data_IF_588055280869
#
_entry.id   IF_588055280869
#
_cell.length_a   1.000
_cell.length_b   1.000
_cell.length_c   1.000
_cell.angle_alpha   90.00
_cell.angle_beta   90.00
_cell.angle_gamma   90.00
#
_symmetry.space_group_name_H-M   'P 1'
#
loop_
_entity.id
_entity.type
_entity.pdbx_description
1 polymer ?
#
# COMPACT_ATOMS: atom_id res chain seq x y z
N UNK A 1 -10.30 46.05 13.32
CA UNK A 1 -10.80 45.31 12.21
C UNK A 1 -9.91 44.72 11.70
N UNK A 2 -9.36 43.20 12.11
CA UNK A 2 -8.57 42.22 11.90
C UNK A 2 -7.90 41.22 12.63
N UNK A 3 -8.57 40.44 12.23
CA UNK A 3 -8.27 39.10 13.68
C UNK A 3 -7.43 38.84 12.98
N UNK A 4 -6.51 38.30 14.26
CA UNK A 4 -5.71 37.45 14.45
C UNK A 4 -5.17 35.89 15.47
N UNK A 5 -5.83 35.15 14.59
CA UNK A 5 -5.66 33.67 14.85
C UNK A 5 -4.58 32.77 14.35
N UNK A 6 -3.54 32.42 15.15
CA UNK A 6 -2.32 32.17 14.70
C UNK A 6 -2.65 30.58 15.82
N UNK A 7 -3.68 29.51 15.25
CA UNK A 7 -3.63 28.25 15.73
C UNK A 7 -2.09 27.95 16.03
N UNK A 8 -1.58 27.48 17.06
CA UNK A 8 -0.02 26.46 17.54
C UNK A 8 -0.79 25.49 17.38
N UNK A 9 -0.49 24.59 16.20
CA UNK A 9 -0.92 23.21 16.65
C UNK A 9 0.69 22.79 17.15
N UNK A 10 0.52 21.83 18.24
CA UNK A 10 1.62 21.05 18.20
C UNK A 10 2.57 19.88 17.30
N UNK A 11 3.67 20.12 17.70
CA UNK A 11 4.51 18.56 16.87
C UNK A 11 3.90 17.78 17.48
N UNK A 12 3.24 16.67 16.27
CA UNK A 12 3.27 15.24 16.69
C UNK A 12 4.19 14.81 17.13
N UNK A 13 4.64 13.59 18.16
CA UNK A 13 5.62 12.92 18.02
C UNK A 13 5.21 11.56 17.47
N UNK A 14 6.33 11.20 16.49
CA UNK A 14 6.43 10.08 15.72
C UNK A 14 6.07 8.80 16.68
N UNK A 15 4.86 8.35 16.27
CA UNK A 15 4.33 7.47 16.83
C UNK A 15 4.98 6.07 16.92
N UNK A 16 5.49 5.44 17.74
CA UNK A 16 5.67 3.81 17.88
C UNK A 16 5.11 3.07 17.03
N UNK A 17 5.74 1.83 16.15
CA UNK A 17 5.05 0.87 15.79
C UNK A 17 4.07 0.00 16.10
N UNK A 18 3.02 0.08 16.06
CA UNK A 18 2.52 -0.65 16.91
C UNK A 18 2.67 -2.40 16.56
N UNK A 19 3.05 -3.74 17.64
CA UNK A 19 3.01 -4.68 16.92
C UNK A 19 1.66 -4.84 15.88
N UNK A 20 1.29 -6.44 15.63
CA UNK A 20 0.16 -6.98 15.37
C UNK A 20 -0.43 -7.57 16.43
N UNK A 21 -0.99 -7.15 16.87
CA UNK A 21 -1.76 -8.06 18.57
C UNK A 21 -3.08 -7.54 18.82
N UNK A 22 -3.75 -8.86 18.74
CA UNK A 22 -4.88 -9.22 19.38
C UNK A 22 -5.94 -8.37 20.57
N UNK A 23 -5.84 -7.10 20.15
CA UNK A 23 -6.75 -6.58 20.80
C UNK A 23 -7.49 -5.16 19.38
N UNK A 24 -8.36 -5.88 19.15
CA UNK A 24 -8.60 -5.06 17.27
C UNK A 24 -9.85 -3.84 17.36
N UNK A 25 -9.20 -3.24 17.56
CA UNK A 25 -9.19 -1.47 17.26
C UNK A 25 -10.63 -1.48 15.55
N UNK A 26 -11.28 -0.31 15.67
CA UNK A 26 -11.97 -0.12 14.68
C UNK A 26 -10.76 0.07 13.54
N UNK A 27 -11.22 -0.76 12.06
CA UNK A 27 -10.50 -0.58 10.63
C UNK A 27 -10.49 0.96 10.67
N UNK A 28 -9.30 2.04 10.00
CA UNK A 28 -9.43 2.92 9.15
C UNK A 28 -9.78 4.15 10.63
N UNK A 29 -8.24 4.03 11.28
CA UNK A 29 -7.92 4.60 12.49
C UNK A 29 -7.99 5.75 12.10
N UNK A 30 -6.79 5.84 10.97
CA UNK A 30 -5.85 6.89 10.62
C UNK A 30 -6.78 8.23 9.30
N UNK A 31 -6.06 9.01 9.00
CA UNK A 31 -7.17 9.80 7.99
C UNK A 31 -7.21 8.73 6.41
N UNK A 32 -6.11 8.22 6.42
CA UNK A 32 -6.04 7.72 5.17
C UNK A 32 -6.58 5.89 5.20
N UNK A 33 -5.91 5.67 6.23
CA UNK A 33 -7.01 4.17 6.66
C UNK A 33 -8.60 4.58 6.55
N UNK A 34 -9.12 5.68 6.96
CA UNK A 34 -10.68 6.21 6.87
C UNK A 34 -11.21 6.40 5.48
N UNK A 35 -10.34 7.06 4.76
CA UNK A 35 -10.14 7.19 3.04
C UNK A 35 -10.88 5.78 2.67
N UNK A 36 -10.15 5.16 3.00
CA UNK A 36 -10.42 3.76 2.23
C UNK A 36 -11.23 2.67 2.33
N UNK A 37 -11.52 2.70 4.05
CA UNK A 37 -12.65 2.45 4.57
C UNK A 37 -14.11 2.85 4.34
N UNK A 38 -14.13 3.83 3.48
CA UNK A 38 -15.19 5.43 2.73
C UNK A 38 -15.10 4.68 1.63
N UNK A 39 -14.23 4.35 0.53
CA UNK A 39 -14.10 3.57 -0.62
C UNK A 39 -14.56 1.90 -0.91
N UNK A 40 -14.08 1.30 0.49
CA UNK A 40 -14.91 -0.24 0.03
C UNK A 40 -16.20 -0.09 0.46
N UNK A 41 -16.80 0.62 1.47
CA UNK A 41 -17.72 0.10 1.97
C UNK A 41 -18.92 0.74 0.95
N UNK A 42 -18.79 1.31 -0.26
CA UNK A 42 -19.22 1.37 -1.09
C UNK A 42 -19.62 0.28 -2.17
N UNK A 43 -18.24 -0.49 -2.15
CA UNK A 43 -17.86 -1.88 -2.93
C UNK A 43 -18.84 -3.24 -3.24
N UNK A 44 -19.73 -3.20 -1.95
CA UNK A 44 -19.96 -3.90 -2.19
C UNK A 44 -21.63 -3.74 -1.14
N UNK A 45 -22.57 -4.89 -0.81
CA UNK A 45 -23.79 -4.85 0.01
C UNK A 45 -23.37 -5.11 1.50
N UNK A 46 -23.75 -4.37 2.52
CA UNK A 46 -23.44 -4.22 3.89
C UNK A 46 -23.36 -5.31 4.28
N UNK A 47 -24.28 -6.59 4.62
CA UNK A 47 -24.06 -8.03 4.94
C UNK A 47 -22.75 -8.71 4.38
N UNK A 48 -22.68 -8.61 3.44
CA UNK A 48 -20.97 -9.06 2.99
C UNK A 48 -19.58 -8.54 3.74
N UNK A 49 -20.25 -7.17 3.43
CA UNK A 49 -19.07 -6.19 4.77
C UNK A 49 -18.72 -6.28 5.39
N UNK A 50 -19.77 -6.93 6.45
CA UNK A 50 -19.74 -6.99 7.80
C UNK A 50 -19.35 -8.30 8.05
N UNK A 51 -19.38 -9.47 7.17
CA UNK A 51 -19.22 -10.66 7.19
C UNK A 51 -17.37 -10.76 7.01
N UNK A 52 -17.08 -10.10 5.82
CA UNK A 52 -15.48 -9.81 5.67
C UNK A 52 -14.93 -9.27 6.82
N UNK A 53 -15.56 -8.23 7.53
CA UNK A 53 -14.97 -7.38 8.61
C UNK A 53 -14.78 -8.68 9.77
N UNK A 54 -15.93 -9.38 9.95
CA UNK A 54 -15.69 -10.83 10.78
C UNK A 54 -14.28 -11.41 10.32
N UNK A 55 -14.06 -11.58 9.19
CA UNK A 55 -13.22 -12.76 9.04
C UNK A 55 -11.63 -11.92 9.28
N UNK A 56 -11.63 -10.78 8.44
CA UNK A 56 -10.56 -10.06 8.84
C UNK A 56 -9.86 -9.48 10.61
N UNK A 57 -10.83 -9.78 11.02
CA UNK A 57 -10.86 -9.74 13.02
C UNK A 57 -10.47 -10.77 13.35
N UNK A 58 -11.21 -12.01 12.52
CA UNK A 58 -10.64 -13.63 13.17
C UNK A 58 -9.18 -14.01 12.71
N UNK A 59 -8.08 -12.68 12.27
CA UNK A 59 -6.87 -13.63 11.27
C UNK A 59 -7.30 -14.51 10.35
N UNK A 60 -8.20 -14.44 9.53
CA UNK A 60 -8.29 -15.28 8.68
C UNK A 60 -7.85 -15.47 7.32
N UNK A 61 -7.27 -14.06 7.10
CA UNK A 61 -6.36 -13.76 6.19
C UNK A 61 -4.76 -13.89 6.43
N UNK A 62 -4.26 -14.60 5.42
CA UNK A 62 -3.04 -15.47 5.68
C UNK A 62 -1.97 -14.97 4.09
N UNK A 63 -1.19 -15.43 4.56
CA UNK A 63 0.13 -15.15 3.31
C UNK A 63 -0.26 -13.59 2.66
N UNK A 64 -0.82 -12.33 3.20
CA UNK A 64 -1.39 -11.20 2.88
C UNK A 64 -0.32 -10.48 1.96
N UNK A 65 0.13 -10.14 0.95
CA UNK A 65 1.21 -9.63 0.35
C UNK A 65 0.72 -8.16 -0.53
N UNK A 66 1.56 -7.47 -0.96
CA UNK A 66 1.25 -6.40 -1.98
C UNK A 66 2.37 -6.37 -2.68
N UNK A 67 2.31 -5.92 -4.18
CA UNK A 67 3.55 -6.18 -5.03
C UNK A 67 3.04 -5.50 -6.23
N UNK A 68 3.38 -4.01 -6.54
CA UNK A 68 3.17 -3.44 -8.00
C UNK A 68 1.48 -3.29 -8.23
N UNK A 69 1.23 -3.05 -7.71
CA UNK A 69 -0.35 -2.54 -7.88
C UNK A 69 -1.23 -3.90 -7.63
N UNK A 70 -0.72 -5.05 -6.95
CA UNK A 70 -1.17 -6.41 -6.69
C UNK A 70 -1.50 -6.74 -5.52
N UNK A 71 -2.65 -7.45 -5.02
CA UNK A 71 -2.02 -7.95 -3.87
C UNK A 71 -3.02 -9.44 -4.02
N UNK A 72 -2.05 -10.71 -3.17
CA UNK A 72 -2.36 -11.57 -3.20
C UNK A 72 -2.39 -12.24 -2.02
N UNK A 73 -3.05 -12.90 -1.32
CA UNK A 73 -3.64 -13.41 -0.25
C UNK A 73 -4.24 -15.02 -0.01
N UNK A 74 -4.22 -15.68 1.08
CA UNK A 74 -5.17 -16.88 0.97
C UNK A 74 -6.52 -16.43 2.26
N UNK A 75 -7.30 -16.86 2.20
CA UNK A 75 -8.62 -16.76 3.46
C UNK A 75 -9.30 -17.96 3.51
N UNK A 76 -8.64 -18.04 5.10
CA UNK A 76 -9.77 -19.53 5.65
C UNK A 76 -10.99 -18.91 5.77
N UNK A 77 -11.69 -19.96 5.27
CA UNK A 77 -13.33 -20.09 5.35
C UNK A 77 -13.74 -21.58 6.34
N UNK A 78 -14.70 -21.83 5.96
CA UNK A 78 -15.65 -22.58 6.91
C UNK A 78 -15.03 -24.03 5.68
N UNK A 79 -15.23 -24.32 4.34
CA UNK A 79 -14.97 -25.15 3.91
C UNK A 79 -14.10 -25.21 3.06
N UNK A 80 -12.81 -24.63 3.08
CA UNK A 80 -11.10 -24.70 2.94
C UNK A 80 -10.42 -23.07 3.09
N UNK A 81 -9.46 -23.18 1.91
CA UNK A 81 -8.65 -21.75 2.05
C UNK A 81 -8.77 -21.39 0.94
N UNK A 82 -8.92 -20.70 0.47
CA UNK A 82 -9.51 -19.49 -1.14
C UNK A 82 -8.26 -18.81 -1.64
N UNK A 83 -7.82 -18.79 -2.76
CA UNK A 83 -6.86 -17.81 -2.99
C UNK A 83 -7.47 -16.31 -3.58
N UNK A 84 -7.32 -15.21 -2.87
CA UNK A 84 -7.58 -13.70 -3.59
C UNK A 84 -6.38 -13.55 -4.30
N UNK A 85 -6.65 -12.99 -5.60
CA UNK A 85 -6.08 -12.02 -6.33
C UNK A 85 -6.94 -10.58 -5.95
N UNK A 86 -6.08 -9.40 -5.92
CA UNK A 86 -6.67 -8.17 -6.32
C UNK A 86 -5.61 -7.27 -7.06
N UNK A 87 -5.94 -6.63 -8.54
CA UNK A 87 -5.40 -5.74 -9.36
C UNK A 87 -5.79 -4.43 -9.34
N UNK A 88 -4.99 -3.82 -8.83
CA UNK A 88 -5.65 -1.70 -8.91
C UNK A 88 -5.01 -1.21 -10.57
N UNK A 89 -5.88 -0.49 -10.47
CA UNK A 89 -5.55 0.67 -11.62
C UNK A 89 -4.66 1.58 -11.17
N UNK A 90 -3.34 1.56 -11.92
CA UNK A 90 -2.15 2.42 -11.67
C UNK A 90 -2.14 3.90 -12.10
N UNK A 91 -1.82 4.51 -11.53
CA UNK A 91 -1.82 6.05 -12.68
C UNK A 91 -0.67 6.13 -13.44
N UNK A 92 -0.92 6.77 -14.45
CA UNK A 92 -0.08 6.73 -16.13
C UNK A 92 1.06 7.26 -15.29
N UNK A 93 2.06 6.92 -16.38
CA UNK A 93 3.33 7.80 -16.23
C UNK A 93 3.48 9.05 -16.14
N UNK A 94 2.99 9.75 -17.06
CA UNK A 94 2.59 11.02 -17.30
C UNK A 94 1.79 11.93 -15.77
N UNK A 95 0.92 10.85 -15.23
CA UNK A 95 0.68 11.82 -13.73
C UNK A 95 1.71 11.64 -13.13
N UNK A 96 2.26 10.38 -12.96
CA UNK A 96 3.42 10.47 -11.47
C UNK A 96 4.86 11.56 -12.05
N UNK A 97 4.89 11.96 -13.58
CA UNK A 97 5.99 13.30 -13.53
C UNK A 97 5.38 13.94 -13.02
N UNK A 98 3.86 14.65 -13.04
CA UNK A 98 3.22 15.62 -12.78
C UNK A 98 3.34 15.49 -11.17
N UNK A 99 3.06 14.43 -10.71
CA UNK A 99 3.43 14.34 -9.22
C UNK A 99 4.51 14.69 -8.67
N UNK A 100 5.64 14.24 -9.05
CA UNK A 100 6.89 14.32 -8.88
C UNK A 100 7.34 15.90 -9.32
N UNK A 101 6.78 16.51 -10.36
CA UNK A 101 7.24 17.72 -10.04
C UNK A 101 6.67 19.02 -9.03
N UNK A 102 5.12 18.48 -8.73
CA UNK A 102 4.59 19.34 -7.59
C UNK A 102 5.72 19.02 -6.48
N UNK A 103 6.01 17.67 -6.41
CA UNK A 103 7.00 17.69 -5.29
C UNK A 103 8.04 17.89 -4.52
N UNK A 104 8.62 18.50 -5.97
CA UNK A 104 9.68 18.82 -6.00
C UNK A 104 9.81 20.43 -6.06
N UNK A 105 8.64 21.51 -5.93
CA UNK A 105 8.08 22.64 -6.08
C UNK A 105 7.61 22.62 -4.84
N UNK A 106 7.47 21.67 -3.89
CA UNK A 106 6.61 21.44 -2.31
C UNK A 106 7.19 21.52 -1.16
N UNK A 107 8.31 21.77 -0.86
CA UNK A 107 9.51 21.77 0.09
C UNK A 107 8.95 20.78 1.46
N UNK A 108 7.83 21.64 2.18
CA UNK A 108 7.21 20.84 3.12
C UNK A 108 6.71 19.76 3.14
N UNK A 109 5.90 19.30 2.14
CA UNK A 109 5.54 18.24 1.77
C UNK A 109 6.39 17.56 1.63
N UNK A 110 7.52 17.64 0.64
CA UNK A 110 8.65 16.70 0.63
C UNK A 110 8.85 16.12 2.09
N UNK A 111 9.02 17.10 3.25
CA UNK A 111 9.71 17.06 3.94
C UNK A 111 8.79 15.95 5.13
N UNK A 112 8.03 16.17 4.87
CA UNK A 112 6.73 15.00 5.57
C UNK A 112 6.94 14.23 5.13
N UNK A 113 6.96 14.00 3.70
CA UNK A 113 7.41 12.42 3.21
C UNK A 113 8.50 11.63 3.46
N UNK A 114 9.90 12.49 3.32
CA UNK A 114 10.97 12.00 4.02
C UNK A 114 11.11 11.66 5.54
N UNK A 115 10.21 12.82 6.08
CA UNK A 115 9.82 11.82 7.68
C UNK A 115 8.72 10.88 7.86
N UNK A 116 8.65 9.83 6.80
CA UNK A 116 7.82 8.79 6.61
C UNK A 116 6.67 8.88 7.57
N UNK A 117 6.20 9.89 6.78
CA UNK A 117 4.10 10.71 6.75
C UNK A 117 3.54 11.08 5.36
N UNK A 118 2.49 10.31 5.00
CA UNK A 118 2.04 10.89 4.34
C UNK A 118 0.90 11.28 4.26
N UNK A 119 1.16 12.85 3.95
CA UNK A 119 0.65 14.40 3.94
C UNK A 119 -0.99 13.97 3.74
N UNK A 120 -2.07 14.48 4.53
CA UNK A 120 -3.61 14.33 4.10
C UNK A 120 -3.76 14.74 2.68
N UNK A 121 -3.36 15.92 2.68
CA UNK A 121 -3.74 17.19 1.45
C UNK A 121 -2.84 16.84 0.00
N UNK A 122 -1.72 15.78 0.04
CA UNK A 122 -1.25 15.09 -0.96
C UNK A 122 -1.82 14.93 -2.46
N UNK A 123 -3.33 14.65 -1.74
CA UNK A 123 -3.62 14.40 -3.40
C UNK A 123 -4.44 16.10 -3.54
N UNK A 124 -4.82 16.94 -3.06
CA UNK A 124 -4.87 18.12 -3.60
C UNK A 124 -3.87 19.36 -3.83
N UNK A 125 -2.39 19.00 -3.66
CA UNK A 125 -1.05 19.56 -3.69
C UNK A 125 -1.02 18.93 -5.12
N UNK A 126 -1.31 17.22 -5.66
CA UNK A 126 -0.71 16.57 -6.83
C UNK A 126 -1.84 16.58 -7.60
N UNK A 127 -2.69 17.24 -7.45
CA UNK A 127 -4.09 16.91 -8.12
C UNK A 127 -4.15 15.54 -8.67
N UNK A 128 -3.93 14.68 -7.73
CA UNK A 128 -4.05 13.07 -8.12
C UNK A 128 -4.44 12.37 -7.00
N UNK A 129 -5.71 11.66 -6.63
CA UNK A 129 -5.96 10.40 -5.69
C UNK A 129 -5.34 9.10 -5.81
N UNK A 130 -4.48 9.03 -4.45
CA UNK A 130 -3.81 7.97 -3.61
C UNK A 130 -4.70 6.97 -3.19
N UNK A 131 -5.69 6.79 -3.24
CA UNK A 131 -6.87 6.36 -3.12
C UNK A 131 -7.56 5.07 -4.10
N UNK A 132 -7.00 3.92 -4.49
CA UNK A 132 -7.24 3.35 -5.73
C UNK A 132 -8.60 2.89 -5.90
N UNK A 133 -10.02 3.59 -6.34
CA UNK A 133 -11.25 3.17 -6.57
C UNK A 133 -11.20 1.94 -7.71
N UNK A 134 -10.69 1.78 -8.23
CA UNK A 134 -11.13 0.71 -9.31
C UNK A 134 -10.04 -0.22 -9.06
N UNK A 135 -10.44 -1.70 -9.12
CA UNK A 135 -9.78 -2.75 -8.68
C UNK A 135 -10.81 -4.02 -9.57
N UNK A 136 -9.56 -4.78 -10.03
CA UNK A 136 -10.28 -6.10 -10.36
C UNK A 136 -9.98 -7.05 -9.14
N UNK A 137 -10.84 -8.11 -9.01
CA UNK A 137 -10.83 -8.75 -7.59
C UNK A 137 -11.36 -10.34 -8.05
N UNK A 138 -10.18 -11.24 -7.77
CA UNK A 138 -11.00 -12.59 -8.03
C UNK A 138 -10.54 -12.92 -7.21
N UNK A 139 -11.50 -14.38 -6.72
CA UNK A 139 -11.91 -15.52 -5.41
C UNK A 139 -11.96 -16.37 -5.84
N UNK A 140 -10.88 -17.77 -5.82
CA UNK A 140 -11.58 -18.83 -6.07
C UNK A 140 -12.66 -19.80 -5.01
N UNK A 141 -13.46 -18.52 -4.51
CA UNK A 141 -14.73 -19.46 -3.55
C UNK A 141 -15.71 -19.68 -4.54
N UNK A 142 -16.84 -20.40 -4.34
CA UNK A 142 -18.21 -20.80 -5.24
C UNK A 142 -19.01 -19.88 -5.26
N UNK A 143 -18.86 -18.76 -4.37
CA UNK A 143 -19.98 -17.22 -4.33
C UNK A 143 -19.29 -17.03 -5.52
N UNK A 144 -20.51 -15.97 -6.74
CA UNK A 144 -19.95 -15.45 -7.83
C UNK A 144 -20.07 -13.65 -7.35
N UNK A 145 -20.63 -13.51 -6.19
CA UNK A 145 -20.34 -12.21 -5.64
C UNK A 145 -19.14 -11.09 -5.66
N UNK A 146 -18.76 -10.25 -6.19
CA UNK A 146 -17.62 -9.46 -6.36
C UNK A 146 -17.55 -8.07 -5.40
N UNK A 147 -17.60 -7.96 -4.70
CA UNK A 147 -16.48 -8.54 -3.64
C UNK A 147 -17.39 -9.66 -3.25
N UNK A 148 -17.12 -10.94 -2.98
CA UNK A 148 -17.16 -11.67 -1.86
C UNK A 148 -16.60 -11.23 -0.48
N UNK A 149 -17.51 -12.00 0.71
CA UNK A 149 -16.83 -12.21 2.07
C UNK A 149 -15.47 -12.32 2.02
N UNK A 150 -14.37 -13.09 1.41
CA UNK A 150 -13.15 -13.41 1.21
C UNK A 150 -12.21 -12.16 1.06
N UNK A 151 -12.99 -11.38 -0.17
CA UNK A 151 -12.28 -10.41 -0.77
C UNK A 151 -12.72 -9.49 -0.14
N UNK A 152 -13.67 -9.13 0.47
CA UNK A 152 -14.04 -8.03 1.51
C UNK A 152 -12.99 -8.29 2.94
N UNK A 153 -12.62 -9.14 3.27
CA UNK A 153 -12.01 -9.50 4.43
C UNK A 153 -10.27 -9.06 3.95
N UNK A 154 -9.86 -9.05 2.65
CA UNK A 154 -8.69 -8.79 2.55
C UNK A 154 -8.96 -7.28 2.14
N UNK A 155 -9.38 -6.58 1.95
CA UNK A 155 -10.37 -5.08 2.04
C UNK A 155 -9.93 -4.18 3.29
N UNK A 156 -10.25 -5.20 4.41
CA UNK A 156 -10.06 -4.54 5.48
C UNK A 156 -9.11 -4.90 6.34
N UNK A 157 -8.49 -5.96 5.90
CA UNK A 157 -7.01 -6.56 6.38
C UNK A 157 -6.03 -5.30 5.54
N UNK A 158 -6.20 -4.91 4.29
CA UNK A 158 -5.84 -3.48 3.86
C UNK A 158 -5.38 -2.33 4.32
N UNK A 159 -7.15 -2.07 5.23
CA UNK A 159 -7.57 -1.14 5.31
C UNK A 159 -6.50 -0.94 7.10
N UNK A 160 -6.08 -1.83 7.97
CA UNK A 160 -5.64 -2.36 8.85
C UNK A 160 -3.74 -1.77 8.21
N UNK A 161 -3.18 -2.42 7.38
CA UNK A 161 -1.81 -2.29 6.57
C UNK A 161 -2.06 -1.08 6.43
N UNK A 162 -2.89 0.02 6.17
CA UNK A 162 -2.60 1.10 5.39
C UNK A 162 -2.58 2.12 6.83
N UNK A 163 -3.62 1.76 7.93
CA UNK A 163 -3.54 2.47 9.35
C UNK A 163 -2.29 2.69 9.72
N UNK A 164 -1.12 1.53 9.77
CA UNK A 164 0.23 1.05 9.90
C UNK A 164 0.98 1.76 9.10
N UNK A 165 0.93 1.67 7.68
CA UNK A 165 1.85 2.60 6.94
C UNK A 165 1.12 3.01 5.04
N UNK A 166 0.61 4.04 5.42
CA UNK A 166 -0.11 4.72 4.36
C UNK A 166 0.58 4.70 3.00
N UNK A 167 2.00 4.16 2.90
CA UNK A 167 2.43 4.24 1.65
C UNK A 167 2.39 3.44 0.82
N UNK A 168 1.86 2.28 1.02
CA UNK A 168 1.20 1.02 0.47
C UNK A 168 0.13 1.98 -0.17
N UNK A 169 -0.72 3.10 -0.56
CA UNK A 169 -1.41 3.15 -1.08
C UNK A 169 -0.89 3.98 -2.51
N UNK A 170 0.74 4.19 -2.26
CA UNK A 170 1.18 4.53 -3.58
C UNK A 170 1.88 3.43 -4.25
N UNK A 171 2.15 2.30 -3.75
CA UNK A 171 2.35 1.07 -4.04
C UNK A 171 1.53 0.51 -5.13
N UNK A 172 0.08 0.64 -4.65
CA UNK A 172 -1.06 0.41 -5.43
C UNK A 172 -1.39 0.92 -6.50
N UNK A 173 -1.22 2.27 -6.30
CA UNK A 173 -1.22 3.44 -7.86
C UNK A 173 0.36 3.75 -8.11
N UNK A 174 1.39 1.85 -8.05
CA UNK A 174 2.25 2.28 -8.94
C UNK A 174 3.65 2.18 -8.82
N UNK A 175 3.77 3.45 -7.76
CA UNK A 175 5.01 3.53 -7.07
C UNK A 175 5.53 3.14 -5.78
N UNK A 176 7.16 2.92 -5.74
CA UNK A 176 7.23 2.77 -4.28
C UNK A 176 7.74 3.78 -3.60
N UNK A 177 7.25 3.98 -2.37
CA UNK A 177 8.17 5.32 -1.23
C UNK A 177 9.54 5.49 -2.31
N UNK A 178 10.23 4.45 -1.96
CA UNK A 178 11.71 5.09 -2.35
C UNK A 178 12.04 5.14 -3.49
N UNK A 179 11.78 4.78 -4.48
CA UNK A 179 11.67 5.38 -5.76
C UNK A 179 11.19 6.59 -5.81
N UNK A 180 9.90 6.83 -5.80
CA UNK A 180 9.17 8.22 -5.50
C UNK A 180 10.27 9.44 -4.59
N UNK A 181 11.05 9.02 -3.29
CA UNK A 181 11.62 9.73 -2.82
C UNK A 181 12.90 10.02 -3.27
N UNK A 182 13.36 8.49 -4.15
CA UNK A 182 14.53 8.91 -5.05
C UNK A 182 14.22 10.24 -6.07
N UNK A 183 13.26 10.01 -6.63
CA UNK A 183 13.26 10.78 -8.05
C UNK A 183 13.36 12.04 -7.39
N UNK A 184 11.94 12.55 -6.32
CA UNK A 184 12.24 13.67 -5.93
C UNK A 184 13.20 14.37 -5.39
N UNK A 185 13.62 13.86 -4.66
CA UNK A 185 15.14 14.60 -4.00
C UNK A 185 16.44 14.65 -4.96
N UNK A 186 16.50 14.08 -5.87
CA UNK A 186 17.51 14.08 -7.26
C UNK A 186 18.35 13.33 -6.59
N UNK A 187 18.52 12.10 -5.50
CA UNK A 187 19.87 11.54 -5.93
C UNK A 187 19.55 9.87 -6.59
N UNK A 188 20.05 10.60 -8.04
CA UNK A 188 20.45 9.60 -8.81
C UNK A 188 21.28 8.17 -8.00
N UNK A 189 20.71 7.08 -7.86
CA UNK A 189 21.84 6.33 -7.62
C UNK A 189 22.04 5.67 -9.08
N UNK A 190 23.10 6.14 -9.41
CA UNK A 190 24.08 5.54 -10.81
C UNK A 190 23.82 4.17 -10.57
N UNK A 191 23.50 2.47 -11.00
CA UNK A 191 23.59 1.82 -10.77
C UNK A 191 25.00 1.56 -11.07
N UNK A 192 25.81 0.94 -11.07
CA UNK A 192 27.38 0.57 -11.14
C UNK A 192 26.79 -0.88 -11.53
N UNK A 193 27.17 -0.95 -12.64
CA UNK A 193 27.20 -2.09 -13.34
C UNK A 193 28.48 -3.15 -12.60
N UNK A 194 27.96 -3.85 -11.59
CA UNK A 194 28.62 -4.93 -11.10
C UNK A 194 29.52 -5.73 -12.43
N UNK A 195 30.72 -5.70 -13.32
CA UNK A 195 31.14 -6.05 -14.11
C UNK A 195 31.25 -7.85 -13.98
N UNK A 196 30.33 -8.47 -14.53
CA UNK A 196 30.79 -10.46 -13.88
C UNK A 196 32.09 -10.73 -14.53
N UNK A 197 32.89 -10.91 -13.57
CA UNK A 197 34.30 -11.32 -13.57
C UNK A 197 34.13 -12.66 -14.06
N UNK A 198 34.88 -13.43 -15.46
CA UNK A 198 34.99 -14.22 -16.27
C UNK A 198 35.20 -15.85 -15.04
N UNK A 199 34.40 -16.82 -15.05
CA UNK A 199 34.86 -18.22 -14.25
C UNK A 199 35.66 -18.73 -15.15
N UNK A 200 36.78 -18.68 -14.38
CA UNK A 200 38.45 -19.83 -14.75
C UNK A 200 37.98 -21.30 -15.00
N UNK A 201 37.75 -21.35 -15.79
CA UNK A 201 37.46 -22.83 -16.31
C UNK A 201 38.74 -23.94 -15.76
N UNK A 202 38.43 -24.70 -14.74
CA UNK A 202 39.30 -25.79 -14.16
C UNK A 202 39.28 -26.95 -15.38
N UNK A 203 40.26 -27.40 -15.82
CA UNK A 203 40.83 -28.44 -16.75
C UNK A 203 40.95 -29.11 -15.65
N UNK A 204 40.26 -30.50 -15.77
CA UNK A 204 40.56 -31.48 -15.52
C UNK A 204 41.91 -32.24 -16.19
N UNK A 205 42.81 -32.18 -15.63
CA UNK A 205 44.37 -33.88 -16.43
C UNK A 205 43.67 -34.99 -15.89
N UNK A 206 43.44 -35.88 -16.74
CA UNK A 206 43.28 -37.83 -16.49
C UNK A 206 44.97 -37.99 -16.42
N UNK A 207 44.96 -38.88 -15.56
CA UNK A 207 46.19 -40.06 -15.62
C UNK A 207 45.20 -41.01 -14.85
N UNK A 208 45.42 -42.23 -16.12
CA UNK A 208 46.33 -42.97 -16.69
C UNK A 208 46.87 -43.61 -15.09
N UNK A 209 46.68 -44.51 -14.42
CA UNK A 209 47.41 -46.14 -14.13
C UNK A 209 46.39 -46.94 -14.05
#
# INVERSE_FOLDING_TARGET
>A
MGYGYYNYYPKAAARPKPKPGKNRKKFGETWWGAQWVEVISTAGDEQRMSRGRAYARAEMVKNFKIMGGKISAKVQGNSGVYSITISFTKHKERDWQNIIEKLKSTPIVLGTLLNNEMPENLAEITGCSFIPKEFDADCSCPDYANPCKHIAAVFYMLADEIDHDPFLLLELCGMKKDKLLELVSGTEKKKTKRKKTPKKKIRKRGKHE
#
